data_IF_605414427796
#
_entry.id   IF_605414427796
#
_cell.length_a   1.000
_cell.length_b   1.000
_cell.length_c   1.000
_cell.angle_alpha   90.00
_cell.angle_beta   90.00
_cell.angle_gamma   90.00
#
_symmetry.space_group_name_H-M   'P 1'
#
loop_
_entity.id
_entity.type
_entity.pdbx_description
1 polymer ?
#
# COMPACT_ATOMS: atom_id res chain seq x y z
N UNK A 1 -16.19 -23.49 6.10
CA UNK A 1 -15.51 -22.33 6.29
C UNK A 1 -14.10 -22.24 6.33
N UNK A 2 -13.25 -21.93 5.32
CA UNK A 2 -11.79 -21.50 4.49
C UNK A 2 -10.98 -21.24 6.28
N UNK A 3 -9.88 -21.20 6.16
CA UNK A 3 -9.23 -20.11 6.98
C UNK A 3 -9.30 -18.95 7.11
N UNK A 4 -9.40 -18.48 5.82
CA UNK A 4 -9.74 -16.87 6.05
C UNK A 4 -11.07 -16.54 5.29
N UNK A 5 -11.82 -16.93 5.46
CA UNK A 5 -13.58 -16.86 5.07
C UNK A 5 -13.83 -15.20 5.85
N UNK A 6 -13.30 -15.47 7.14
CA UNK A 6 -13.02 -14.01 7.95
C UNK A 6 -13.22 -12.98 7.24
N UNK A 7 -12.38 -12.85 6.23
CA UNK A 7 -11.41 -11.49 5.71
C UNK A 7 -12.15 -11.43 4.38
N UNK A 8 -12.82 -11.97 3.85
CA UNK A 8 -13.60 -11.56 2.39
C UNK A 8 -14.04 -10.22 2.24
N UNK A 9 -14.62 -9.65 3.57
CA UNK A 9 -15.05 -8.59 3.15
C UNK A 9 -13.74 -7.32 3.45
N UNK A 10 -12.47 -7.76 4.26
CA UNK A 10 -11.59 -6.74 3.92
C UNK A 10 -10.89 -6.52 2.59
N UNK A 11 -11.30 -8.10 2.00
CA UNK A 11 -10.46 -8.30 0.06
C UNK A 11 -11.05 -7.40 -0.55
N UNK A 12 -12.65 -7.72 -0.90
CA UNK A 12 -13.19 -6.51 -1.55
C UNK A 12 -13.13 -5.39 -1.29
N UNK A 13 -12.92 -4.70 0.10
CA UNK A 13 -13.12 -3.19 0.16
C UNK A 13 -11.44 -2.69 -0.18
N UNK A 14 -10.43 -3.88 0.16
CA UNK A 14 -8.91 -3.39 -0.44
C UNK A 14 -9.55 -3.15 -1.73
N UNK A 15 -9.77 -4.49 -2.44
CA UNK A 15 -10.06 -4.51 -4.24
C UNK A 15 -10.99 -2.81 -4.52
N UNK A 16 -12.06 -2.53 -4.07
CA UNK A 16 -12.33 -1.16 -4.40
C UNK A 16 -11.16 0.06 -4.12
N UNK A 17 -10.24 0.24 -3.36
CA UNK A 17 -9.72 1.12 -3.00
C UNK A 17 -8.52 1.29 -4.26
N UNK A 18 -8.23 -0.23 -4.35
CA UNK A 18 -7.32 -0.24 -6.16
C UNK A 18 -8.05 0.22 -7.04
N UNK A 19 -9.27 0.73 -7.12
CA UNK A 19 -9.86 1.20 -8.08
C UNK A 19 -9.89 3.02 -9.02
N UNK A 20 -9.20 3.38 -7.33
CA UNK A 20 -9.13 4.33 -7.15
C UNK A 20 -7.86 5.04 -8.12
N UNK A 21 -6.71 4.09 -8.21
CA UNK A 21 -5.55 4.84 -8.98
C UNK A 21 -4.66 4.54 -8.26
N UNK A 22 -4.96 4.90 -6.91
CA UNK A 22 -3.66 4.84 -5.69
C UNK A 22 -3.68 3.99 -4.99
N UNK A 23 -2.65 3.10 -4.14
CA UNK A 23 -2.42 2.14 -3.47
C UNK A 23 -1.83 2.51 -2.17
N UNK A 24 -2.38 2.89 -1.01
CA UNK A 24 -1.59 3.09 0.43
C UNK A 24 -1.33 2.59 0.56
N UNK A 25 -1.27 1.17 0.54
CA UNK A 25 -1.16 -0.26 1.31
C UNK A 25 0.12 -0.54 0.52
N UNK A 26 0.52 -0.23 -0.25
CA UNK A 26 1.63 -0.67 -1.57
C UNK A 26 2.57 -0.04 -1.66
N UNK A 27 2.66 1.40 -0.71
CA UNK A 27 4.05 2.14 -0.46
C UNK A 27 5.34 1.50 -0.50
N UNK A 28 6.03 1.88 -1.45
CA UNK A 28 7.43 1.15 -1.22
C UNK A 28 8.55 2.49 -0.91
N UNK A 29 9.46 2.03 -0.22
CA UNK A 29 10.56 3.46 0.23
C UNK A 29 11.78 2.50 -1.41
N UNK A 30 11.94 3.34 -2.82
CA UNK A 30 12.74 2.70 -3.40
C UNK A 30 14.45 2.71 -3.05
N UNK A 31 14.34 4.20 -2.24
CA UNK A 31 15.65 4.48 -1.25
C UNK A 31 15.57 5.18 -0.15
N UNK A 32 16.26 4.83 0.45
CA UNK A 32 15.87 5.49 2.01
C UNK A 32 17.43 6.04 1.99
N UNK A 33 16.98 7.50 1.74
CA UNK A 33 18.02 8.59 1.97
C UNK A 33 19.07 9.09 3.17
N UNK A 34 17.86 9.17 4.25
CA UNK A 34 18.19 9.12 5.72
C UNK A 34 17.06 8.84 6.48
N UNK A 35 16.82 8.83 7.63
CA UNK A 35 16.10 8.51 9.21
C UNK A 35 14.73 9.09 8.70
N UNK A 36 14.72 10.06 7.67
CA UNK A 36 13.70 11.33 7.64
C UNK A 36 13.43 11.31 5.87
N UNK A 37 14.24 10.91 5.40
CA UNK A 37 13.89 11.03 3.59
C UNK A 37 14.00 9.81 2.94
N UNK A 38 13.67 9.52 2.12
CA UNK A 38 13.12 8.59 1.12
C UNK A 38 12.92 8.70 -0.12
N UNK A 39 13.05 8.16 -1.54
CA UNK A 39 12.42 8.26 -2.95
C UNK A 39 11.34 6.74 -2.86
N UNK A 40 9.99 7.70 -3.20
CA UNK A 40 9.05 7.22 -3.14
C UNK A 40 7.91 7.84 -4.69
N UNK A 41 7.96 6.31 -5.66
CA UNK A 41 7.53 6.71 -6.22
C UNK A 41 8.26 7.76 -7.49
N UNK A 42 9.64 7.46 -7.51
CA UNK A 42 10.82 8.43 -7.61
C UNK A 42 10.86 9.85 -7.28
N UNK A 43 10.06 10.02 -6.75
CA UNK A 43 10.06 11.78 -5.59
C UNK A 43 10.87 11.31 -4.45
N UNK A 44 11.83 12.32 -3.88
CA UNK A 44 11.80 12.90 -2.65
C UNK A 44 10.66 13.33 -1.91
N UNK A 45 10.68 12.51 -0.66
CA UNK A 45 9.57 12.90 0.20
C UNK A 45 10.08 12.67 1.90
N UNK A 46 9.81 13.70 2.72
CA UNK A 46 10.10 13.51 3.85
C UNK A 46 9.91 12.67 4.89
#
# INVERSE_FOLDING_TARGET
>A
MGLFDRHAGLLEAYRDVRTTGVDPFQIRMERVLSPTEAIINGRKTL
#
